data_IF_537742268039
#
_entry.id   IF_537742268039
#
_cell.length_a   1.000
_cell.length_b   1.000
_cell.length_c   1.000
_cell.angle_alpha   90.00
_cell.angle_beta   90.00
_cell.angle_gamma   90.00
#
_symmetry.space_group_name_H-M   'P 1'
#
loop_
_entity.id
_entity.type
_entity.pdbx_description
1 polymer ?
#
# COMPACT_ATOMS: atom_id res chain seq x y z
N UNK A 1 -15.95 11.57 1.85
CA UNK A 1 -15.38 10.88 2.67
C UNK A 1 -14.37 11.09 4.00
N UNK A 2 -14.65 9.98 5.06
CA UNK A 2 -13.20 10.14 5.96
C UNK A 2 -12.81 9.42 5.37
N UNK A 3 -11.27 10.09 5.22
CA UNK A 3 -10.36 9.48 4.43
C UNK A 3 -8.58 9.36 4.94
N UNK A 4 -8.27 8.21 4.96
CA UNK A 4 -7.04 8.19 6.03
C UNK A 4 -6.22 8.61 4.90
N UNK A 5 -5.12 9.20 5.37
CA UNK A 5 -4.20 9.84 4.58
C UNK A 5 -2.99 8.72 5.31
N UNK A 6 -1.88 7.76 4.57
CA UNK A 6 -1.09 7.32 5.65
C UNK A 6 -0.10 6.65 4.14
N UNK A 7 1.38 6.38 4.55
CA UNK A 7 2.07 6.05 4.11
C UNK A 7 3.46 5.80 4.51
N UNK A 8 4.70 5.43 3.76
CA UNK A 8 6.25 5.67 4.31
C UNK A 8 6.43 6.91 4.90
N UNK A 9 6.79 6.24 6.34
CA UNK A 9 7.02 7.55 6.79
C UNK A 9 8.80 8.10 6.10
N UNK A 10 9.33 7.92 5.08
CA UNK A 10 10.65 8.66 4.50
C UNK A 10 10.16 9.16 3.35
N UNK A 11 9.30 9.45 2.86
CA UNK A 11 8.00 9.86 1.60
C UNK A 11 8.31 11.30 2.35
N UNK A 12 8.91 12.23 1.85
CA UNK A 12 8.54 13.81 2.62
C UNK A 12 8.07 14.25 0.80
N UNK A 13 7.48 14.13 -0.13
CA UNK A 13 6.78 14.81 -1.37
C UNK A 13 5.69 15.26 -1.40
N UNK A 14 5.29 16.09 -0.88
CA UNK A 14 4.21 16.73 -1.35
C UNK A 14 2.84 16.53 -2.58
N UNK A 15 4.26 16.99 -3.49
CA UNK A 15 3.49 16.90 -4.80
C UNK A 15 3.20 15.61 -5.30
N UNK A 16 3.73 14.59 -4.86
CA UNK A 16 3.19 13.13 -4.96
C UNK A 16 2.28 12.58 -4.27
N UNK A 17 1.88 13.40 -3.49
CA UNK A 17 0.71 13.18 -2.25
C UNK A 17 -0.37 14.10 -3.18
N UNK A 18 -0.17 15.26 -3.34
CA UNK A 18 -1.84 15.86 -3.82
C UNK A 18 -1.87 14.87 -5.62
N UNK A 19 -0.84 14.55 -6.28
CA UNK A 19 -1.32 14.07 -7.30
C UNK A 19 -1.93 12.72 -6.86
N UNK A 20 -1.44 11.47 -5.85
CA UNK A 20 -1.94 10.46 -5.29
C UNK A 20 -3.46 10.73 -4.80
N UNK A 21 -4.02 11.98 -3.99
CA UNK A 21 -5.24 12.38 -3.59
C UNK A 21 -6.28 12.74 -4.96
N UNK A 22 -5.82 13.50 -5.90
CA UNK A 22 -6.14 13.71 -7.28
C UNK A 22 -6.86 12.51 -7.85
N UNK A 23 -6.07 11.50 -7.77
CA UNK A 23 -5.96 10.39 -8.78
C UNK A 23 -7.15 9.26 -7.56
N UNK A 24 -7.17 9.21 -6.64
CA UNK A 24 -8.24 8.68 -5.98
C UNK A 24 -9.62 9.34 -6.10
N UNK A 25 -10.10 10.22 -6.57
CA UNK A 25 -10.88 10.87 -7.54
C UNK A 25 -12.34 10.60 -6.20
N UNK A 26 -12.21 10.98 -5.41
CA UNK A 26 -12.78 11.34 -4.33
C UNK A 26 -12.81 12.07 -3.38
N UNK A 27 -14.03 12.95 -2.91
CA UNK A 27 -14.10 13.93 -2.31
C UNK A 27 -13.80 13.45 -0.66
N UNK A 28 -12.71 14.06 -0.12
CA UNK A 28 -12.58 14.36 1.27
C UNK A 28 -13.40 14.83 2.21
N UNK A 29 -13.81 14.74 3.37
CA UNK A 29 -14.86 15.49 4.03
C UNK A 29 -14.12 15.57 5.37
N UNK A 30 -13.08 14.76 5.57
CA UNK A 30 -12.56 14.33 6.69
C UNK A 30 -11.19 13.73 6.87
N UNK A 31 -9.76 14.55 7.28
CA UNK A 31 -8.46 13.76 7.27
C UNK A 31 -8.18 13.01 8.11
N UNK A 32 -8.18 11.45 8.27
CA UNK A 32 -7.80 11.12 9.37
C UNK A 32 -6.36 10.19 9.62
N UNK A 33 -5.55 10.67 10.51
CA UNK A 33 -3.88 10.68 10.43
C UNK A 33 -4.00 9.75 11.35
N UNK A 34 -2.98 8.96 11.60
CA UNK A 34 -2.20 8.19 12.59
C UNK A 34 -1.12 9.17 13.04
N UNK A 35 -0.84 9.94 12.57
CA UNK A 35 0.32 11.56 13.42
C UNK A 35 1.46 10.80 13.26
N UNK A 36 2.41 10.14 12.22
CA UNK A 36 3.38 9.36 12.16
C UNK A 36 3.84 10.52 10.74
N UNK A 37 5.67 10.59 10.99
CA UNK A 37 6.18 11.56 10.24
C UNK A 37 6.04 11.05 8.94
N UNK A 38 6.28 11.74 8.02
CA UNK A 38 6.39 11.73 6.44
C UNK A 38 4.84 11.90 5.93
N UNK A 39 3.95 10.48 5.26
CA UNK A 39 2.94 10.93 4.24
C UNK A 39 1.70 11.15 5.66
N UNK A 40 1.71 10.38 6.41
CA UNK A 40 0.15 10.83 7.83
C UNK A 40 0.91 12.69 7.51
N UNK A 41 1.55 13.42 8.23
CA UNK A 41 1.90 14.56 8.29
C UNK A 41 1.44 15.46 7.14
N UNK A 42 2.31 14.92 6.08
CA UNK A 42 1.80 15.77 4.62
C UNK A 42 0.36 15.71 4.99
N UNK A 43 -0.16 14.79 4.79
CA UNK A 43 -1.99 14.44 4.69
C UNK A 43 -2.80 15.79 6.18
N UNK A 44 -2.12 15.42 7.18
CA UNK A 44 -2.59 16.21 7.89
C UNK A 44 -2.35 17.91 7.45
N UNK A 45 -1.28 18.33 7.01
CA UNK A 45 -0.91 19.52 6.30
C UNK A 45 -2.00 19.27 5.43
N UNK A 46 -2.04 19.25 4.27
CA UNK A 46 -2.96 18.52 2.95
C UNK A 46 -4.50 19.41 3.61
N UNK A 47 -5.11 18.60 4.98
CA UNK A 47 -6.14 18.79 5.03
C UNK A 47 -6.64 20.42 5.84
N UNK A 48 -5.47 20.78 6.54
CA UNK A 48 -5.65 22.07 6.59
C UNK A 48 -5.52 22.68 5.91
N UNK A 49 -4.56 23.61 4.88
CA UNK A 49 -4.41 23.91 3.63
C UNK A 49 -5.74 23.53 3.03
N UNK A 50 -6.54 22.98 2.37
CA UNK A 50 -7.66 22.51 1.99
C UNK A 50 -9.13 22.99 3.05
N UNK A 51 -9.01 23.55 4.03
CA UNK A 51 -9.61 23.62 5.06
C UNK A 51 -10.53 22.20 5.26
N UNK A 52 -9.77 21.03 5.13
CA UNK A 52 -10.62 19.63 5.49
C UNK A 52 -10.26 19.71 6.90
N UNK A 53 -11.62 19.20 7.61
CA UNK A 53 -11.16 18.76 9.28
C UNK A 53 -9.87 17.63 9.34
N UNK A 54 -9.15 17.53 10.26
CA UNK A 54 -8.31 15.86 10.41
C UNK A 54 -8.67 15.83 11.99
N UNK A 55 -8.50 14.49 11.65
CA UNK A 55 -9.13 13.52 12.85
C UNK A 55 -7.82 12.75 13.65
N UNK A 56 -6.94 13.06 14.26
CA UNK A 56 -5.48 12.55 14.54
C UNK A 56 -5.84 11.18 15.66
N UNK A 57 -5.33 10.11 15.52
CA UNK A 57 -5.26 9.11 16.04
C UNK A 57 -3.78 8.42 16.66
N UNK A 58 -3.58 9.14 17.38
CA UNK A 58 -1.59 8.98 18.16
C UNK A 58 -1.73 6.91 18.59
N UNK A 59 -0.58 6.96 18.55
CA UNK A 59 -1.04 5.12 18.86
C UNK A 59 -0.33 5.39 20.41
N UNK A 60 -0.95 4.71 21.53
CA UNK A 60 -0.86 4.22 22.44
C UNK A 60 0.08 3.95 23.06
N UNK A 61 1.61 3.92 22.86
CA UNK A 61 2.87 3.19 23.19
C UNK A 61 2.78 3.01 24.51
N UNK A 62 2.65 3.69 25.35
CA UNK A 62 2.53 3.46 27.15
C UNK A 62 1.73 2.05 27.42
N UNK A 63 0.37 2.29 27.01
CA UNK A 63 -0.50 0.65 27.96
C UNK A 63 -0.08 -0.50 26.65
N UNK A 64 -0.24 -0.71 25.09
CA UNK A 64 0.04 -1.37 24.04
C UNK A 64 1.32 -1.73 23.59
N UNK A 65 2.39 -0.71 23.78
CA UNK A 65 3.86 -1.38 23.16
C UNK A 65 3.93 -1.34 22.31
N UNK A 66 4.41 -2.44 21.82
CA UNK A 66 4.78 -2.62 19.77
C UNK A 66 3.47 -3.01 19.47
N UNK A 67 2.38 -2.97 19.63
CA UNK A 67 1.11 -3.31 19.09
C UNK A 67 0.22 -2.27 18.86
N UNK A 68 0.65 -1.26 19.66
CA UNK A 68 0.10 -0.04 19.16
C UNK A 68 -0.36 0.30 18.09
N UNK A 69 0.55 0.46 17.54
CA UNK A 69 0.78 0.74 16.22
C UNK A 69 -0.35 0.03 15.30
N UNK A 70 -0.57 -0.91 15.28
CA UNK A 70 -1.28 -2.16 14.55
C UNK A 70 -2.93 -1.79 15.16
N UNK A 71 -3.24 -1.70 16.74
CA UNK A 71 -4.45 -1.13 17.08
C UNK A 71 -5.38 0.39 16.77
N UNK A 72 -3.68 1.18 16.33
CA UNK A 72 -4.63 2.34 16.09
C UNK A 72 -4.77 1.93 14.76
N UNK A 73 -4.18 1.35 13.84
CA UNK A 73 -4.50 1.09 12.55
C UNK A 73 -5.91 0.08 12.13
N UNK A 74 -5.84 -0.64 12.45
CA UNK A 74 -7.44 -1.30 12.99
C UNK A 74 -8.66 0.27 13.50
N UNK A 75 -8.45 0.68 14.56
CA UNK A 75 -8.90 1.56 15.08
C UNK A 75 -9.28 2.94 13.76
N UNK A 76 -8.54 3.61 12.90
CA UNK A 76 -8.64 3.95 11.72
C UNK A 76 -9.55 3.55 10.56
N UNK A 77 -8.90 1.89 10.42
CA UNK A 77 -9.74 1.34 9.57
C UNK A 77 -11.29 1.22 9.65
N UNK A 78 -11.80 1.00 11.10
CA UNK A 78 -13.26 0.55 11.62
C UNK A 78 -13.76 2.03 11.40
N UNK A 79 -13.29 3.49 11.55
CA UNK A 79 -13.69 4.94 11.67
C UNK A 79 -14.00 5.36 10.50
N UNK A 80 -12.73 5.15 9.16
CA UNK A 80 -12.32 6.14 7.93
C UNK A 80 -13.90 5.34 7.34
N UNK A 81 -13.66 6.00 5.45
CA UNK A 81 -14.93 5.76 4.65
C UNK A 81 -14.05 4.74 3.54
N UNK A 82 -12.65 5.66 3.58
CA UNK A 82 -11.21 5.47 2.32
C UNK A 82 -10.03 5.49 3.01
N UNK A 83 -9.21 4.97 2.03
CA UNK A 83 -8.09 5.21 2.55
C UNK A 83 -7.19 5.53 1.22
N UNK A 84 -6.12 6.60 1.35
CA UNK A 84 -5.47 6.64 0.14
C UNK A 84 -3.94 6.52 0.98
N UNK A 85 -3.52 5.83 -0.03
CA UNK A 85 -1.96 5.07 0.60
C UNK A 85 -0.74 5.65 -0.39
N UNK A 86 -0.09 6.33 -0.17
CA UNK A 86 1.09 6.60 -0.35
C UNK A 86 2.73 5.68 0.38
N UNK A 87 3.37 4.75 -0.37
CA UNK A 87 4.30 4.31 -0.04
C UNK A 87 5.37 3.63 -0.71
N UNK A 88 6.39 2.66 -0.16
CA UNK A 88 7.50 2.27 -0.85
C UNK A 88 7.61 1.11 -1.14
N UNK A 89 6.21 0.67 -0.93
CA UNK A 89 5.78 -0.85 -1.27
C UNK A 89 6.48 -1.91 -0.37
N UNK A 90 7.39 -1.04 0.55
CA UNK A 90 8.48 -2.13 1.53
C UNK A 90 7.60 -2.09 3.19
N UNK A 91 6.99 -0.87 3.26
CA UNK A 91 6.71 0.09 4.48
C UNK A 91 5.99 -0.84 5.66
N UNK A 92 6.59 -1.46 6.30
CA UNK A 92 5.74 -2.71 7.16
C UNK A 92 4.38 -1.97 7.75
N UNK A 93 4.63 -1.05 8.92
CA UNK A 93 3.72 0.34 8.93
C UNK A 93 2.44 0.32 7.63
N UNK A 94 2.68 1.15 6.62
CA UNK A 94 1.99 1.02 5.52
C UNK A 94 1.30 -1.01 4.67
N UNK A 95 2.02 -1.49 4.87
CA UNK A 95 1.33 -2.79 4.51
C UNK A 95 0.14 -3.09 5.99
N UNK A 96 0.30 -2.84 6.94
CA UNK A 96 -0.25 -3.14 8.12
C UNK A 96 -1.67 -2.28 7.88
N UNK A 97 -1.44 -0.59 7.08
CA UNK A 97 -2.48 -0.03 7.41
C UNK A 97 -3.59 -0.81 6.06
N UNK A 98 -2.87 -0.70 5.01
CA UNK A 98 -3.49 -2.00 3.50
C UNK A 98 -4.51 -2.68 4.37
N UNK A 99 -3.51 -3.87 4.95
CA UNK A 99 -4.74 -5.17 5.29
C UNK A 99 -5.56 -4.77 5.95
N UNK A 100 -5.53 -3.73 6.99
CA UNK A 100 -6.49 -3.62 8.55
C UNK A 100 -7.52 -2.49 7.34
N UNK A 101 -7.75 -2.05 6.49
CA UNK A 101 -8.20 -1.13 5.65
C UNK A 101 -8.79 -2.19 4.37
N UNK A 102 -8.60 -3.26 3.98
CA UNK A 102 -9.00 -4.30 3.75
C UNK A 102 -10.22 -5.21 4.49
N UNK A 103 -9.73 -5.62 5.33
CA UNK A 103 -10.10 -6.31 6.52
C UNK A 103 -11.45 -5.09 7.20
N UNK A 104 -11.29 -3.88 7.03
CA UNK A 104 -12.54 -3.18 7.15
C UNK A 104 -13.53 -2.85 6.25
N UNK A 105 -13.16 -3.32 4.80
CA UNK A 105 -14.02 -3.06 3.73
C UNK A 105 -13.91 -1.71 3.12
N UNK A 106 -13.32 -0.96 3.67
CA UNK A 106 -13.28 0.16 2.80
C UNK A 106 -12.55 0.95 1.60
N UNK A 107 -13.34 1.79 0.98
CA UNK A 107 -12.68 2.15 0.10
C UNK A 107 -10.56 2.70 -0.23
N UNK A 108 -10.22 1.47 -0.99
CA UNK A 108 -8.72 1.99 -1.45
C UNK A 108 -8.38 2.57 -2.57
N UNK A 109 -7.05 3.33 -2.34
CA UNK A 109 -6.64 3.83 -3.36
C UNK A 109 -5.05 4.15 -2.93
N UNK A 110 -4.35 3.17 -3.92
CA UNK A 110 -2.73 2.91 -3.39
C UNK A 110 -1.73 3.43 -4.62
N UNK A 111 -0.83 4.03 -4.50
CA UNK A 111 -0.01 4.59 -5.23
C UNK A 111 1.71 4.30 -4.21
N UNK A 112 2.32 3.35 -5.60
CA UNK A 112 3.73 3.49 -4.82
C UNK A 112 4.94 4.94 -5.36
N UNK A 113 5.49 4.95 -4.51
CA UNK A 113 6.38 6.72 -4.72
C UNK A 113 7.53 5.84 -5.93
N UNK A 114 7.87 6.79 -6.52
CA UNK A 114 8.75 6.81 -7.77
C UNK A 114 8.27 5.86 -9.07
N UNK A 115 7.25 5.23 -8.72
CA UNK A 115 6.95 4.58 -9.89
C UNK A 115 5.66 5.01 -10.71
N UNK A 116 5.82 5.25 -11.62
CA UNK A 116 4.81 5.61 -12.92
C UNK A 116 4.63 4.38 -13.70
N UNK A 117 3.63 4.08 -13.44
CA UNK A 117 2.67 3.09 -13.85
C UNK A 117 2.27 3.37 -15.39
N UNK A 118 2.55 4.57 -15.85
CA UNK A 118 2.25 4.60 -17.47
C UNK A 118 3.15 4.38 -18.54
N UNK A 119 4.54 4.30 -17.47
CA UNK A 119 6.06 3.81 -18.24
C UNK A 119 5.81 2.29 -18.45
N UNK A 120 4.72 1.46 -17.50
CA UNK A 120 4.91 0.06 -18.02
C UNK A 120 3.92 -0.27 -18.96
N UNK A 121 4.46 -1.67 -19.33
CA UNK A 121 3.41 -2.15 -20.78
C UNK A 121 2.16 -3.04 -19.93
N UNK A 122 0.82 -2.55 -20.65
CA UNK A 122 -0.42 -3.41 -19.88
C UNK A 122 -0.06 -4.32 -19.37
N UNK A 123 0.51 -5.48 -19.41
CA UNK A 123 0.46 -6.50 -18.69
C UNK A 123 1.50 -6.85 -17.37
N UNK A 124 2.19 -5.85 -17.40
CA UNK A 124 3.06 -5.20 -15.93
C UNK A 124 2.30 -4.77 -15.54
N UNK A 125 1.46 -3.75 -15.85
CA UNK A 125 0.32 -3.05 -15.01
C UNK A 125 -0.46 -3.85 -14.70
N UNK A 126 -1.14 -5.08 -15.00
CA UNK A 126 -2.11 -6.02 -14.71
C UNK A 126 -1.63 -6.43 -13.29
N UNK A 127 -0.13 -7.37 -13.66
CA UNK A 127 0.53 -7.68 -12.62
C UNK A 127 0.68 -7.13 -10.95
N UNK A 128 1.03 -5.76 -11.48
CA UNK A 128 1.47 -5.22 -10.46
C UNK A 128 -0.30 -4.47 -9.72
N UNK A 129 -0.81 -4.23 -10.51
CA UNK A 129 -2.12 -3.95 -9.82
C UNK A 129 -3.13 -4.68 -8.56
N UNK A 130 -2.72 -5.98 -9.55
CA UNK A 130 -3.17 -7.40 -8.69
C UNK A 130 -1.76 -7.80 -7.11
N UNK A 131 -1.01 -7.21 -7.52
CA UNK A 131 0.37 -7.24 -6.59
C UNK A 131 -0.43 -6.49 -5.09
N UNK A 132 -0.19 -5.26 -5.78
CA UNK A 132 -0.62 -4.51 -4.69
C UNK A 132 -1.92 -4.00 -4.19
N UNK A 133 -2.77 -4.54 -4.96
CA UNK A 133 -4.06 -5.15 -3.89
C UNK A 133 -4.28 -6.02 -2.91
N UNK A 134 -3.29 -6.78 -3.13
CA UNK A 134 -2.37 -8.53 -1.89
C UNK A 134 -3.88 -9.29 -1.88
N UNK A 135 -4.08 -9.17 -3.30
CA UNK A 135 -4.97 -10.87 -3.96
C UNK A 135 -3.84 -11.73 -3.94
N UNK A 136 -2.94 -11.58 -4.59
CA UNK A 136 -1.28 -13.13 -4.75
C UNK A 136 -0.03 -12.91 -4.41
N UNK A 137 0.29 -14.20 -3.80
CA UNK A 137 1.48 -13.98 -3.44
C UNK A 137 3.00 -14.22 -4.83
N UNK A 138 3.81 -13.51 -5.49
CA UNK A 138 4.23 -14.24 -6.40
C UNK A 138 5.69 -14.50 -5.60
N UNK A 139 6.15 -16.29 -6.73
CA UNK A 139 7.29 -17.05 -6.23
C UNK A 139 8.24 -17.17 -7.08
N UNK A 140 9.63 -17.11 -7.36
CA UNK A 140 10.38 -18.14 -7.98
C UNK A 140 10.20 -19.54 -7.58
N UNK A 141 9.81 -19.98 -9.39
CA UNK A 141 9.82 -21.71 -8.75
C UNK A 141 11.24 -22.22 -9.55
N UNK A 142 12.33 -22.58 -9.68
CA UNK A 142 13.44 -22.94 -10.42
C UNK A 142 13.69 -21.73 -11.52
N UNK A 143 13.40 -20.88 -11.55
CA UNK A 143 13.91 -19.19 -12.65
C UNK A 143 12.29 -19.27 -13.28
N UNK A 144 10.94 -19.70 -12.56
CA UNK A 144 9.95 -19.43 -13.10
C UNK A 144 8.79 -18.74 -12.45
N UNK A 145 8.32 -17.86 -12.96
CA UNK A 145 7.88 -16.55 -12.10
C UNK A 145 6.21 -17.26 -11.80
N UNK A 146 5.63 -17.57 -10.61
CA UNK A 146 3.89 -17.80 -10.79
C UNK A 146 3.34 -17.45 -9.68
N UNK A 147 1.60 -17.35 -9.42
CA UNK A 147 1.38 -17.07 -8.41
C UNK A 147 0.86 -18.16 -7.44
N UNK A 148 1.47 -17.91 -6.17
CA UNK A 148 1.50 -18.86 -5.36
C UNK A 148 0.07 -19.47 -4.60
N UNK A 149 -0.35 -17.74 -4.64
CA UNK A 149 -1.73 -17.68 -4.31
C UNK A 149 -2.56 -16.58 -4.61
N UNK A 150 -3.66 -16.92 -5.45
CA UNK A 150 -4.13 -16.19 -6.63
C UNK A 150 -5.93 -16.96 -6.30
N UNK A 151 -6.78 -15.85 -6.64
CA UNK A 151 -8.07 -15.82 -7.35
C UNK A 151 -8.24 -15.97 -9.00
N UNK A 152 -9.31 -16.51 -9.61
CA UNK A 152 -9.89 -16.71 -10.78
C UNK A 152 -9.50 -15.15 -11.58
N UNK A 153 -9.28 -14.26 -10.95
CA UNK A 153 -9.11 -13.49 -11.80
C UNK A 153 -7.65 -12.75 -12.09
N UNK A 154 -6.79 -13.72 -11.57
CA UNK A 154 -5.30 -13.33 -11.22
C UNK A 154 -4.28 -12.82 -12.77
N UNK A 155 -3.66 -12.18 -12.88
CA UNK A 155 -3.27 -11.66 -14.63
C UNK A 155 -2.34 -12.60 -14.52
N UNK A 156 -1.74 -13.21 -16.63
CA UNK A 156 -0.93 -14.01 -16.51
C UNK A 156 0.25 -13.71 -16.46
N UNK A 157 1.04 -14.39 -16.18
CA UNK A 157 2.47 -14.29 -16.00
C UNK A 157 3.25 -14.06 -16.82
N UNK A 158 3.67 -13.25 -17.25
CA UNK A 158 4.98 -12.89 -18.27
C UNK A 158 6.36 -13.38 -17.71
N UNK A 159 7.05 -14.40 -17.88
CA UNK A 159 8.73 -14.48 -17.09
C UNK A 159 9.29 -12.59 -17.22
N UNK A 160 9.40 -12.27 -18.23
CA UNK A 160 9.72 -10.74 -18.79
C UNK A 160 9.74 -9.66 -17.90
N UNK A 161 8.44 -9.92 -18.07
CA UNK A 161 7.30 -8.82 -16.74
C UNK A 161 7.92 -8.45 -15.66
N UNK A 162 7.57 -10.00 -14.76
CA UNK A 162 8.43 -9.93 -13.81
C UNK A 162 9.72 -9.36 -13.31
N UNK A 163 10.42 -10.31 -14.40
CA UNK A 163 11.97 -9.74 -14.34
C UNK A 163 12.16 -8.26 -14.30
N UNK A 164 11.49 -7.82 -15.01
CA UNK A 164 11.75 -6.28 -15.30
C UNK A 164 11.30 -5.55 -13.99
N UNK A 165 10.09 -5.69 -13.67
CA UNK A 165 9.53 -5.20 -12.55
C UNK A 165 10.34 -5.80 -10.99
N UNK A 166 10.84 -6.78 -11.04
CA UNK A 166 12.00 -6.66 -10.18
C UNK A 166 13.08 -5.90 -10.10
N UNK A 167 13.57 -6.00 -11.48
CA UNK A 167 14.87 -5.04 -12.07
C UNK A 167 14.59 -3.43 -11.23
N UNK A 168 13.71 -3.41 -11.51
CA UNK A 168 13.26 -1.88 -11.66
C UNK A 168 12.76 -1.97 -9.75
N UNK A 169 13.43 -2.64 -9.07
CA UNK A 169 12.82 -2.54 -7.52
C UNK A 169 11.46 -2.75 -7.03
N UNK A 170 10.70 -2.79 -8.31
CA UNK A 170 9.67 -2.38 -7.92
C UNK A 170 7.93 -3.84 -7.25
N UNK A 171 8.96 -4.27 -7.14
CA UNK A 171 8.68 -5.89 -6.88
C UNK A 171 10.15 -6.65 -5.89
N UNK A 172 9.58 -7.36 -4.71
CA UNK A 172 10.47 -7.96 -4.04
C UNK A 172 9.56 -9.52 -3.89
N UNK A 173 10.58 -10.38 -4.54
CA UNK A 173 10.33 -12.11 -4.80
C UNK A 173 10.49 -12.41 -3.36
N UNK A 174 9.50 -13.26 -3.40
CA UNK A 174 9.68 -14.66 -2.24
C UNK A 174 10.73 -15.33 -2.57
N UNK A 175 11.57 -16.03 -2.66
CA UNK A 175 12.24 -16.77 -2.81
C UNK A 175 11.80 -18.06 -1.78
N UNK A 176 11.28 -19.47 -2.97
CA UNK A 176 11.02 -20.79 -2.08
C UNK A 176 12.12 -22.08 -2.63
N UNK A 177 13.09 -21.93 -1.86
CA UNK A 177 13.93 -23.05 -2.53
C UNK A 177 13.40 -24.28 -2.00
N UNK A 178 12.83 -24.91 -2.70
CA UNK A 178 12.26 -26.79 -2.37
C UNK A 178 13.53 -27.17 -2.86
N UNK A 179 14.18 -27.56 -1.73
CA UNK A 179 15.13 -28.73 -2.34
C UNK A 179 14.49 -29.87 -2.21
N UNK A 180 14.85 -30.72 -3.84
CA UNK A 180 13.67 -31.63 -4.27
C UNK A 180 15.19 -33.02 -3.57
N UNK A 181 14.53 -33.44 -2.52
CA UNK A 181 15.11 -34.69 -2.07
C UNK A 181 14.74 -35.53 -3.43
N UNK A 182 15.94 -35.66 -4.59
CA UNK A 182 16.09 -36.71 -5.44
C UNK A 182 15.83 -38.05 -4.51
N UNK A 183 14.89 -38.76 -4.60
CA UNK A 183 15.04 -40.67 -4.21
C UNK A 183 15.53 -41.22 -5.23
#
# INVERSE_FOLDING_TARGET
>A
MKTIIAGSRTIEDKEALEKTIQQAGWDITEVVSGTCRGVDVMGEEWGRENGVPVKPFPADWLTHGRTAGELRNRDMANYADGLILLWDGKSPGASCMLREANKAGIKVYNQIYGLDMTSLESTEQEIMAYYHAGKGRLINDHGHWRWEVADENAPHISQEAVAELIRREMMQPTTIEVLTVIA
#
